data_IF_193370015799
#
_entry.id   IF_193370015799
#
_cell.length_a   1.000
_cell.length_b   1.000
_cell.length_c   1.000
_cell.angle_alpha   90.00
_cell.angle_beta   90.00
_cell.angle_gamma   90.00
#
_symmetry.space_group_name_H-M   'P 1'
#
loop_
_entity.id
_entity.type
_entity.pdbx_description
1 polymer ?
#
# COMPACT_ATOMS: atom_id res chain seq x y z
N UNK A 1 12.27 -2.00 4.30
CA UNK A 1 11.49 -3.16 4.61
C UNK A 1 12.38 -4.36 3.70
N UNK A 2 13.01 -5.35 4.06
CA UNK A 2 13.79 -6.29 2.77
C UNK A 2 12.73 -8.05 2.89
N UNK A 3 12.01 -7.87 1.28
CA UNK A 3 11.33 -8.59 0.92
C UNK A 3 11.31 -9.81 1.53
N UNK A 4 12.21 -10.23 2.14
CA UNK A 4 12.38 -11.31 3.60
C UNK A 4 11.69 -11.56 4.89
N UNK A 5 11.04 -9.85 4.95
CA UNK A 5 10.75 -9.81 6.22
C UNK A 5 9.05 -10.09 5.84
N UNK A 6 8.64 -9.56 5.02
CA UNK A 6 7.25 -9.61 4.29
C UNK A 6 6.87 -11.00 4.21
N UNK A 7 7.60 -11.91 3.53
CA UNK A 7 7.33 -13.09 3.42
C UNK A 7 7.43 -14.06 4.59
N UNK A 8 8.41 -13.93 5.69
CA UNK A 8 7.94 -14.39 7.14
C UNK A 8 6.68 -14.24 7.68
N UNK A 9 6.67 -12.77 7.71
CA UNK A 9 5.73 -12.36 8.06
C UNK A 9 4.19 -12.49 7.46
N UNK A 10 3.85 -12.66 6.42
CA UNK A 10 2.84 -13.31 5.70
C UNK A 10 2.83 -15.06 6.24
N UNK A 11 3.86 -15.75 5.68
CA UNK A 11 3.91 -17.54 6.60
C UNK A 11 3.31 -17.61 8.06
N UNK A 12 3.26 -16.76 8.83
CA UNK A 12 3.08 -16.50 10.37
C UNK A 12 1.83 -16.43 10.07
N UNK A 13 1.68 -15.63 9.62
CA UNK A 13 -0.42 -15.42 9.32
C UNK A 13 -1.00 -16.49 8.81
N UNK A 14 -0.22 -17.16 7.65
CA UNK A 14 -0.99 -18.13 7.08
C UNK A 14 -0.84 -19.86 7.87
N UNK A 15 -0.06 -19.70 8.86
CA UNK A 15 0.33 -20.31 10.15
C UNK A 15 -0.97 -20.31 11.00
N UNK A 16 -0.96 -19.67 11.43
CA UNK A 16 -1.80 -19.16 12.47
C UNK A 16 -3.71 -19.44 11.82
N UNK A 17 -3.93 -19.77 10.81
CA UNK A 17 -5.27 -19.64 9.92
C UNK A 17 -5.91 -21.85 10.20
N UNK A 18 -6.25 -21.56 11.37
CA UNK A 18 -7.10 -23.12 11.35
C UNK A 18 -8.27 -23.01 10.56
N UNK A 19 -9.18 -22.18 10.11
CA UNK A 19 -10.44 -22.14 9.55
C UNK A 19 -9.80 -22.12 7.75
N UNK A 20 -10.70 -23.33 7.47
CA UNK A 20 -10.18 -23.35 5.48
C UNK A 20 -10.99 -22.53 5.04
N UNK A 21 -11.61 -21.55 5.69
CA UNK A 21 -12.97 -20.63 4.24
C UNK A 21 -11.70 -19.44 4.70
N UNK A 22 -10.97 -19.47 5.61
CA UNK A 22 -10.28 -17.99 5.59
C UNK A 22 -8.49 -18.62 5.05
N UNK A 23 -7.94 -19.17 4.78
CA UNK A 23 -7.31 -19.66 4.26
C UNK A 23 -7.49 -19.33 2.40
N UNK A 24 -8.71 -19.86 1.91
CA UNK A 24 -9.74 -19.79 0.86
C UNK A 24 -9.68 -18.31 0.57
N UNK A 25 -10.22 -17.78 1.27
CA UNK A 25 -10.34 -16.16 0.95
C UNK A 25 -9.03 -15.46 1.22
N UNK A 26 -8.03 -15.47 1.71
CA UNK A 26 -6.52 -15.18 1.57
C UNK A 26 -5.50 -15.84 0.53
N UNK A 27 -5.87 -16.84 -0.41
CA UNK A 27 -6.29 -17.08 -1.34
C UNK A 27 -6.32 -16.67 -2.39
N UNK A 28 -7.77 -16.02 -2.30
CA UNK A 28 -8.50 -15.88 -3.45
C UNK A 28 -7.92 -14.20 -3.54
N UNK A 29 -7.42 -13.19 -2.62
CA UNK A 29 -6.76 -12.24 -2.18
C UNK A 29 -5.54 -12.06 -3.02
N UNK A 30 -4.78 -12.97 -2.47
CA UNK A 30 -3.28 -13.03 -3.42
C UNK A 30 -3.32 -13.41 -5.06
N UNK A 31 -4.35 -14.45 -5.45
CA UNK A 31 -4.94 -14.61 -6.43
C UNK A 31 -5.39 -13.01 -7.39
N UNK A 32 -5.73 -12.69 -6.86
CA UNK A 32 -6.78 -11.42 -7.09
C UNK A 32 -5.72 -9.98 -7.47
N UNK A 33 -4.41 -9.93 -6.54
CA UNK A 33 -3.34 -9.00 -6.67
C UNK A 33 -2.75 -9.65 -7.98
N UNK A 34 -2.58 -11.40 -8.00
CA UNK A 34 -1.30 -11.54 -8.93
C UNK A 34 -2.02 -11.45 -9.98
N UNK A 35 -2.74 -11.60 -10.36
CA UNK A 35 -3.46 -11.81 -11.69
C UNK A 35 -4.31 -10.54 -12.47
N UNK A 36 -4.19 -9.59 -11.36
CA UNK A 36 -5.35 -8.01 -11.85
C UNK A 36 -3.75 -7.51 -12.55
N UNK A 37 -4.06 -7.58 -13.89
CA UNK A 37 -2.79 -6.92 -14.75
C UNK A 37 -2.71 -5.48 -14.09
N UNK A 38 -1.03 -5.10 -14.04
CA UNK A 38 -0.82 -3.86 -13.22
C UNK A 38 -1.31 -2.07 -13.83
N UNK A 39 -2.87 -2.56 -13.47
CA UNK A 39 -3.37 -1.32 -13.47
C UNK A 39 -3.30 -0.21 -12.49
N UNK A 40 -2.17 -0.27 -11.64
CA UNK A 40 -1.54 0.83 -10.71
C UNK A 40 -1.02 2.01 -11.20
N UNK A 41 -2.06 3.12 -11.27
CA UNK A 41 -1.35 4.41 -12.07
C UNK A 41 0.44 4.60 -11.65
N UNK A 42 0.84 4.18 -10.29
CA UNK A 42 2.11 3.75 -9.85
C UNK A 42 2.70 3.32 -11.07
N UNK A 43 3.13 2.46 -11.69
CA UNK A 43 3.51 1.96 -12.55
C UNK A 43 3.81 2.50 -14.02
N UNK A 44 2.72 3.57 -14.49
CA UNK A 44 2.82 4.01 -15.46
C UNK A 44 3.44 5.81 -15.13
N UNK A 45 3.84 5.92 -14.40
CA UNK A 45 4.85 7.04 -13.52
C UNK A 45 6.16 7.08 -13.96
N UNK A 46 6.84 7.86 -13.94
CA UNK A 46 8.05 8.46 -14.62
C UNK A 46 8.79 8.48 -12.88
N UNK A 47 10.06 8.07 -13.04
CA UNK A 47 10.67 7.52 -11.41
C UNK A 47 10.98 9.09 -11.15
N UNK A 48 10.48 10.34 -11.53
CA UNK A 48 10.52 11.93 -11.04
C UNK A 48 9.32 12.39 -10.22
N UNK A 49 7.95 11.24 -10.85
CA UNK A 49 7.00 11.32 -10.46
C UNK A 49 7.01 10.63 -9.22
N UNK A 50 7.32 9.48 -9.18
CA UNK A 50 6.95 8.70 -8.03
C UNK A 50 7.84 9.26 -6.99
N UNK A 51 9.40 9.46 -7.23
CA UNK A 51 9.96 10.76 -6.02
C UNK A 51 8.82 11.97 -5.62
N UNK A 52 8.42 12.29 -6.44
CA UNK A 52 7.64 13.62 -5.80
C UNK A 52 6.65 12.88 -5.16
N UNK A 53 5.76 11.88 -5.47
CA UNK A 53 4.84 11.61 -4.51
C UNK A 53 5.29 11.57 -3.08
N UNK A 54 6.41 10.11 -3.40
CA UNK A 54 7.21 10.00 -1.93
C UNK A 54 7.52 10.91 -1.11
N UNK A 55 7.82 12.41 -1.32
CA UNK A 55 8.21 13.49 -1.09
C UNK A 55 7.19 14.18 -0.12
N UNK A 56 6.32 14.18 -1.36
CA UNK A 56 4.93 14.71 -0.49
C UNK A 56 4.33 14.12 0.29
N UNK A 57 4.71 12.30 0.66
CA UNK A 57 4.08 12.44 1.68
C UNK A 57 5.04 12.49 2.80
N UNK A 58 6.05 12.06 2.75
CA UNK A 58 7.07 12.56 3.84
C UNK A 58 6.73 14.23 4.47
N UNK A 59 6.42 15.06 3.65
CA UNK A 59 6.32 16.33 3.98
C UNK A 59 5.17 16.30 4.94
N UNK A 60 3.79 15.59 4.13
CA UNK A 60 2.76 15.50 5.16
C UNK A 60 2.48 14.95 6.53
N UNK A 61 3.64 14.23 6.78
CA UNK A 61 3.90 13.70 8.07
C UNK A 61 4.36 14.64 9.00
N UNK A 62 4.22 16.02 8.37
CA UNK A 62 5.28 17.34 9.63
C UNK A 62 4.11 18.15 9.43
N UNK A 63 3.01 18.21 10.41
CA UNK A 63 2.04 19.09 10.62
C UNK A 63 2.27 20.11 10.48
N UNK A 64 3.85 20.89 10.76
CA UNK A 64 4.16 22.37 10.13
C UNK A 64 3.66 22.77 8.78
N UNK A 65 3.71 21.57 7.72
CA UNK A 65 3.09 21.58 6.35
C UNK A 65 1.99 21.50 6.03
N UNK A 66 0.93 20.87 7.31
CA UNK A 66 -0.11 21.38 6.87
C UNK A 66 -1.14 22.27 7.22
N UNK A 67 -1.97 22.31 5.79
CA UNK A 67 -3.22 23.48 5.59
C UNK A 67 -4.23 23.19 6.24
N UNK A 68 -4.77 24.42 7.26
CA UNK A 68 -6.15 24.13 8.33
C UNK A 68 -7.01 23.77 6.67
N UNK A 69 -8.58 22.93 6.71
CA UNK A 69 -9.13 22.78 6.37
C UNK A 69 -10.37 23.81 6.30
N UNK A 70 -10.32 24.88 6.34
CA UNK A 70 -10.62 26.10 6.18
C UNK A 70 -9.90 27.01 4.73
N UNK A 71 -8.73 26.85 4.87
CA UNK A 71 -7.24 27.27 4.20
C UNK A 71 -7.55 26.60 2.94
N UNK A 72 -8.31 24.96 2.75
CA UNK A 72 -7.97 24.57 1.62
C UNK A 72 -9.47 24.52 0.74
N UNK A 73 -10.49 24.93 1.62
CA UNK A 73 -11.77 25.04 1.08
C UNK A 73 -11.92 26.80 0.78
N UNK A 74 -11.25 27.86 1.44
CA UNK A 74 -11.61 28.95 1.00
C UNK A 74 -12.63 29.00 -0.19
N UNK A 75 -13.29 29.72 -0.31
CA UNK A 75 -14.09 29.97 -1.33
C UNK A 75 -14.27 31.50 -2.05
#
# INVERSE_FOLDING_TARGET
MTKNTLIKDINTLLESIEDLDKLEAIYELIEYYRNTKDTRTWNYLTQDQKDHILRAFNESENDDNLVSMNEVFKR
#
